data_IF_240545158150
#
_entry.id   IF_240545158150
#
_cell.length_a   1.000
_cell.length_b   1.000
_cell.length_c   1.000
_cell.angle_alpha   90.00
_cell.angle_beta   90.00
_cell.angle_gamma   90.00
#
_symmetry.space_group_name_H-M   'P 1'
#
loop_
_entity.id
_entity.type
_entity.pdbx_description
1 polymer ?
#
# COMPACT_ATOMS: atom_id res chain seq x y z
N UNK A 1 -17.37 -8.87 -9.62
CA UNK A 1 -17.55 -8.03 -8.25
C UNK A 1 -17.10 -9.04 -6.89
N UNK A 2 -15.91 -9.16 -6.69
CA UNK A 2 -15.24 -9.95 -5.63
C UNK A 2 -16.26 -10.06 -4.16
N UNK A 3 -16.72 -10.81 -3.66
CA UNK A 3 -17.44 -10.31 -2.30
C UNK A 3 -17.10 -11.24 -1.52
N UNK A 4 -16.77 -11.13 -0.30
CA UNK A 4 -16.00 -12.04 1.06
C UNK A 4 -17.16 -12.66 1.41
N UNK A 5 -16.99 -13.58 1.74
CA UNK A 5 -17.81 -14.85 2.14
C UNK A 5 -17.83 -14.95 3.80
N UNK A 6 -17.08 -13.74 4.33
CA UNK A 6 -17.27 -13.70 6.42
C UNK A 6 -17.84 -12.46 6.73
N UNK A 7 -17.67 -11.75 7.65
CA UNK A 7 -18.03 -10.57 8.78
C UNK A 7 -17.00 -9.68 8.49
N UNK A 8 -16.47 -8.74 8.10
CA UNK A 8 -15.50 -8.03 8.42
C UNK A 8 -15.69 -7.30 9.65
N UNK A 9 -16.63 -7.31 10.02
CA UNK A 9 -16.62 -6.37 11.65
C UNK A 9 -15.97 -7.57 12.83
N UNK A 10 -16.44 -9.46 12.79
CA UNK A 10 -16.15 -10.22 13.61
C UNK A 10 -15.00 -10.68 12.96
N UNK A 11 -14.45 -10.53 11.92
CA UNK A 11 -12.84 -10.30 11.75
C UNK A 11 -12.17 -9.68 12.36
N UNK A 12 -12.38 -8.27 12.46
CA UNK A 12 -11.59 -7.43 12.99
C UNK A 12 -11.33 -7.42 14.51
N UNK A 13 -12.66 -8.10 15.25
CA UNK A 13 -12.48 -8.04 16.49
C UNK A 13 -11.99 -9.26 16.71
N UNK A 14 -11.73 -10.55 16.13
CA UNK A 14 -11.22 -11.91 16.63
C UNK A 14 -10.30 -12.11 15.94
N UNK A 15 -9.18 -11.59 15.12
CA UNK A 15 -8.04 -11.76 14.12
C UNK A 15 -7.44 -10.73 14.09
N UNK A 16 -7.62 -9.58 13.40
CA UNK A 16 -7.09 -8.57 13.25
C UNK A 16 -5.89 -7.81 14.41
N UNK A 17 -4.68 -7.81 14.07
CA UNK A 17 -3.49 -7.48 14.77
C UNK A 17 -3.05 -8.43 16.01
N UNK A 18 -3.99 -9.88 15.97
CA UNK A 18 -4.46 -10.84 17.57
C UNK A 18 -3.66 -12.48 16.93
N UNK A 19 -4.31 -12.53 15.98
CA UNK A 19 -3.17 -13.97 15.49
C UNK A 19 -3.68 -14.02 13.90
N UNK A 20 -2.94 -15.13 12.98
CA UNK A 20 -3.52 -15.57 12.10
C UNK A 20 -4.67 -16.29 11.90
N UNK A 21 -5.22 -16.50 10.70
CA UNK A 21 -6.51 -17.12 10.51
C UNK A 21 -6.46 -17.83 8.96
N UNK A 22 -7.15 -18.73 8.99
CA UNK A 22 -7.56 -19.43 7.58
C UNK A 22 -8.72 -19.25 7.17
N UNK A 23 -9.57 -18.45 6.38
CA UNK A 23 -11.04 -17.96 5.90
C UNK A 23 -11.20 -19.00 4.73
N UNK A 24 -11.39 -20.66 5.00
CA UNK A 24 -11.90 -21.13 3.76
C UNK A 24 -13.12 -20.83 3.24
N UNK A 25 -12.73 -21.12 2.06
CA UNK A 25 -13.93 -20.25 0.77
C UNK A 25 -13.96 -18.55 1.21
N UNK A 26 -12.93 -18.39 1.53
CA UNK A 26 -13.25 -16.82 1.61
C UNK A 26 -13.72 -15.95 1.18
N UNK A 27 -13.74 -16.29 -0.41
CA UNK A 27 -14.24 -15.56 -1.53
C UNK A 27 -15.35 -16.55 -1.68
N UNK A 28 -16.71 -16.55 -2.85
CA UNK A 28 -17.55 -17.72 -2.76
C UNK A 28 -17.42 -17.05 -4.73
N UNK A 29 -17.10 -18.39 -5.08
CA UNK A 29 -16.70 -18.08 -6.75
C UNK A 29 -15.65 -17.60 -7.23
N UNK A 30 -14.46 -17.75 -6.57
CA UNK A 30 -13.32 -17.15 -6.72
C UNK A 30 -12.85 -17.49 -7.97
N UNK A 31 -12.61 -16.30 -9.01
CA UNK A 31 -11.77 -16.60 -9.99
C UNK A 31 -10.59 -15.48 -10.47
N UNK A 32 -9.63 -16.10 -10.47
CA UNK A 32 -8.44 -15.26 -10.80
C UNK A 32 -8.90 -13.87 -11.57
N UNK A 33 -7.93 -12.88 -10.91
CA UNK A 33 -8.45 -11.61 -12.69
C UNK A 33 -7.24 -11.00 -13.38
N UNK A 34 -6.30 -11.89 -13.44
CA UNK A 34 -5.39 -12.04 -14.56
C UNK A 34 -4.96 -13.64 -14.42
N UNK A 35 -4.43 -14.11 -15.65
CA UNK A 35 -3.56 -15.00 -16.28
C UNK A 35 -2.49 -15.21 -15.62
N UNK A 36 -1.70 -16.56 -15.14
CA UNK A 36 -0.32 -16.20 -15.34
C UNK A 36 0.70 -15.56 -16.75
N UNK A 37 0.06 -15.61 -17.93
CA UNK A 37 0.54 -15.25 -18.67
C UNK A 37 0.22 -13.36 -19.15
N UNK A 38 -0.62 -13.39 -18.31
CA UNK A 38 -0.87 -11.52 -18.42
C UNK A 38 0.07 -11.38 -17.40
N UNK A 39 0.47 -11.81 -15.97
CA UNK A 39 1.35 -11.27 -14.87
C UNK A 39 2.59 -11.82 -15.46
N UNK A 40 3.43 -12.82 -16.62
CA UNK A 40 4.23 -12.85 -17.35
C UNK A 40 4.09 -11.75 -17.88
N UNK A 41 3.33 -10.85 -18.81
CA UNK A 41 3.73 -9.71 -19.54
C UNK A 41 3.98 -8.26 -18.62
N UNK A 42 3.41 -8.14 -17.45
CA UNK A 42 3.56 -7.70 -16.69
C UNK A 42 5.25 -6.90 -15.98
N UNK A 43 5.49 -8.54 -16.26
CA UNK A 43 7.23 -8.58 -15.29
C UNK A 43 7.74 -8.10 -16.28
N UNK A 44 7.62 -7.70 -17.84
CA UNK A 44 8.34 -7.28 -18.90
C UNK A 44 8.61 -6.35 -19.06
N UNK A 45 7.63 -4.96 -18.12
CA UNK A 45 7.57 -3.47 -18.45
C UNK A 45 8.61 -3.25 -17.54
N UNK A 46 9.32 -2.07 -17.74
CA UNK A 46 10.75 -1.22 -16.96
C UNK A 46 9.84 0.19 -15.42
N UNK A 47 8.26 -0.12 -15.44
CA UNK A 47 7.84 0.77 -14.70
C UNK A 47 7.07 -0.42 -13.43
N UNK A 48 7.44 -2.15 -13.71
CA UNK A 48 6.95 -3.18 -13.00
C UNK A 48 7.84 -3.39 -11.73
N UNK A 49 7.74 -3.52 -10.69
CA UNK A 49 8.31 -3.96 -9.72
C UNK A 49 8.45 -5.61 -10.39
N UNK A 50 9.22 -6.07 -10.30
CA UNK A 50 8.97 -7.82 -10.40
C UNK A 50 10.31 -8.20 -9.93
N UNK A 51 10.00 -9.78 -9.94
CA UNK A 51 11.12 -10.46 -9.18
C UNK A 51 11.35 -12.33 -9.33
N UNK A 52 12.09 -12.83 -10.04
CA UNK A 52 11.98 -14.36 -9.93
C UNK A 52 12.81 -14.61 -8.43
N UNK A 53 12.20 -15.37 -7.68
CA UNK A 53 13.35 -15.95 -6.65
C UNK A 53 12.77 -17.68 -7.11
N UNK A 54 14.23 -18.07 -7.03
CA UNK A 54 14.26 -19.43 -6.90
C UNK A 54 14.93 -20.03 -6.05
N UNK A 55 14.86 -21.47 -5.67
CA UNK A 55 15.22 -22.16 -4.75
C UNK A 55 15.81 -23.76 -4.95
N UNK A 56 16.38 -23.65 -6.49
CA UNK A 56 17.31 -24.29 -7.56
C UNK A 56 18.47 -25.56 -6.52
N UNK A 57 18.13 -26.38 -6.53
CA UNK A 57 19.14 -27.30 -5.47
C UNK A 57 19.62 -26.50 -4.17
N UNK A 58 18.79 -26.20 -3.78
CA UNK A 58 18.92 -25.45 -2.10
C UNK A 58 19.87 -24.02 -2.53
N UNK A 59 19.75 -23.48 -3.72
CA UNK A 59 20.41 -22.37 -3.88
C UNK A 59 19.71 -21.23 -4.27
N UNK A 60 19.31 -20.48 -3.36
CA UNK A 60 18.40 -18.73 -3.17
C UNK A 60 18.73 -17.80 -4.18
N UNK A 61 17.82 -17.60 -5.30
CA UNK A 61 18.39 -16.57 -5.92
C UNK A 61 17.32 -15.99 -5.91
N UNK A 62 17.43 -13.85 -6.24
CA UNK A 62 16.60 -13.43 -6.48
C UNK A 62 16.84 -12.77 -7.86
N UNK A 63 16.22 -12.28 -8.94
CA UNK A 63 16.33 -11.67 -10.28
C UNK A 63 15.55 -10.99 -10.42
N UNK A 64 15.37 -9.07 -10.21
CA UNK A 64 14.68 -8.02 -10.25
C UNK A 64 14.61 -8.24 -12.54
N UNK A 65 13.28 -7.67 -12.29
CA UNK A 65 12.95 -7.20 -14.19
C UNK A 65 13.69 -6.08 -14.22
N UNK A 66 12.58 -5.67 -15.70
CA UNK A 66 12.25 -6.28 -16.23
C UNK A 66 12.60 -7.16 -17.18
N UNK A 67 12.13 -8.35 -17.25
CA UNK A 67 12.34 -9.67 -17.55
C UNK A 67 11.93 -10.01 -19.63
N UNK A 68 12.72 -11.11 -19.68
CA UNK A 68 12.69 -10.93 -21.08
C UNK A 68 11.97 -12.21 -21.68
N UNK A 69 11.36 -12.41 -22.93
CA UNK A 69 10.57 -13.66 -23.58
C UNK A 69 11.38 -14.99 -23.18
N UNK A 70 12.73 -14.36 -23.28
CA UNK A 70 13.84 -15.30 -23.60
C UNK A 70 14.08 -16.47 -22.08
N UNK A 71 13.87 -15.51 -20.96
CA UNK A 71 14.12 -15.67 -19.74
C UNK A 71 12.66 -16.78 -19.24
N UNK A 72 11.53 -16.51 -19.64
CA UNK A 72 10.90 -17.61 -19.83
C UNK A 72 10.95 -18.70 -20.35
N UNK A 73 11.06 -18.94 -21.81
CA UNK A 73 11.94 -20.32 -21.95
C UNK A 73 13.20 -21.09 -21.68
N UNK A 74 13.38 -20.34 -20.27
CA UNK A 74 14.84 -20.98 -20.08
C UNK A 74 14.20 -21.65 -18.39
N UNK A 75 12.91 -21.43 -17.84
CA UNK A 75 12.81 -21.54 -16.91
C UNK A 75 12.55 -23.12 -16.39
N UNK A 76 12.58 -23.73 -15.27
CA UNK A 76 12.55 -25.43 -14.85
C UNK A 76 10.94 -25.64 -14.66
N UNK A 77 10.70 -26.93 -14.51
CA UNK A 77 9.40 -26.95 -14.36
C UNK A 77 9.33 -26.73 -12.87
N UNK A 78 10.16 -26.74 -11.72
CA UNK A 78 10.18 -26.61 -10.63
C UNK A 78 10.75 -25.73 -9.79
N UNK A 79 10.74 -24.88 -8.56
CA UNK A 79 11.78 -24.44 -7.58
C UNK A 79 11.94 -23.15 -8.09
N UNK A 80 10.55 -22.16 -8.68
CA UNK A 80 10.79 -20.92 -9.04
C UNK A 80 9.77 -20.16 -8.69
N UNK A 81 9.25 -19.22 -8.74
CA UNK A 81 7.89 -18.23 -8.13
C UNK A 81 8.54 -16.70 -8.82
N UNK A 82 7.48 -16.58 -10.10
CA UNK A 82 7.96 -15.18 -9.93
C UNK A 82 6.78 -14.04 -9.43
N UNK A 83 6.97 -12.97 -8.92
CA UNK A 83 6.62 -11.83 -8.18
C UNK A 83 5.86 -10.76 -8.58
N UNK A 84 5.31 -10.18 -9.13
CA UNK A 84 4.98 -8.56 -9.31
C UNK A 84 4.10 -7.86 -8.07
N UNK A 85 5.06 -7.03 -7.94
CA UNK A 85 4.37 -5.92 -6.78
C UNK A 85 3.77 -5.27 -7.29
N UNK A 86 3.04 -4.52 -6.69
CA UNK A 86 1.68 -3.21 -6.77
C UNK A 86 1.00 -3.40 -8.01
N UNK A 87 0.61 -5.17 -8.56
CA UNK A 87 -0.10 -5.52 -9.44
C UNK A 87 -1.45 -5.09 -9.75
N UNK A 88 -2.06 -4.37 -9.02
CA UNK A 88 -3.26 -4.02 -8.57
C UNK A 88 -2.96 -2.09 -9.28
N UNK A 89 -1.74 -1.77 -9.44
CA UNK A 89 -1.52 -0.21 -10.04
C UNK A 89 -1.75 -0.56 -11.71
N UNK A 90 -1.07 -1.60 -12.39
CA UNK A 90 -0.81 -2.21 -13.29
C UNK A 90 -2.11 -3.27 -14.31
N UNK A 91 -2.86 -3.68 -13.59
CA UNK A 91 -4.22 -4.61 -13.79
C UNK A 91 -5.21 -4.06 -13.25
N UNK A 92 -6.50 -3.66 -14.39
CA UNK A 92 -8.19 -3.46 -13.54
C UNK A 92 -8.33 -4.35 -12.63
N UNK A 93 -8.49 -5.68 -13.31
CA UNK A 93 -8.85 -6.70 -12.70
C UNK A 93 -8.39 -7.08 -11.19
N UNK A 94 -7.01 -6.96 -11.38
CA UNK A 94 -6.28 -7.15 -10.24
C UNK A 94 -6.77 -6.01 -8.85
N UNK A 95 -6.82 -4.75 -9.41
CA UNK A 95 -7.15 -3.93 -8.57
C UNK A 95 -8.60 -4.25 -8.06
N UNK A 96 -9.91 -4.36 -9.16
CA UNK A 96 -11.20 -4.96 -8.55
C UNK A 96 -11.02 -5.76 -7.30
N UNK A 97 -10.17 -6.80 -7.22
CA UNK A 97 -9.86 -7.52 -6.14
C UNK A 97 -9.93 -7.29 -4.64
N UNK A 98 -8.58 -5.63 -4.84
CA UNK A 98 -9.08 -5.19 -3.90
C UNK A 98 -9.85 -4.10 -3.01
N UNK A 99 -11.01 -4.03 -3.81
CA UNK A 99 -12.29 -3.38 -3.47
C UNK A 99 -13.36 -4.12 -2.45
N UNK A 100 -12.62 -5.69 -2.55
CA UNK A 100 -13.27 -6.37 -1.71
C UNK A 100 -13.10 -6.19 -0.20
N UNK A 101 -12.20 -5.17 -0.11
CA UNK A 101 -11.59 -5.27 1.50
C UNK A 101 -11.80 -3.38 2.13
N UNK A 102 -12.49 -2.91 1.05
CA UNK A 102 -12.87 -1.23 1.43
C UNK A 102 -13.18 -1.42 2.57
N UNK A 103 -13.95 -2.29 3.45
CA UNK A 103 -14.03 -1.99 4.82
C UNK A 103 -12.96 -1.49 5.66
N UNK A 104 -11.82 -1.81 5.16
CA UNK A 104 -10.56 -1.35 6.05
C UNK A 104 -9.71 -0.27 5.15
N UNK A 105 -9.12 0.96 6.06
CA UNK A 105 -9.64 2.22 6.08
C UNK A 105 -8.14 2.23 4.75
N UNK A 106 -8.32 2.83 3.78
CA UNK A 106 -7.49 3.12 2.57
C UNK A 106 -6.10 4.00 2.88
N UNK A 107 -5.43 4.36 4.06
CA UNK A 107 -4.61 4.73 4.59
C UNK A 107 -3.41 3.66 4.91
N UNK A 108 -4.33 2.55 5.56
CA UNK A 108 -3.49 1.45 5.72
C UNK A 108 -3.28 0.74 4.83
N UNK A 109 -4.12 0.45 3.51
CA UNK A 109 -3.56 -0.10 2.26
C UNK A 109 -2.58 -0.01 1.26
N UNK A 110 -1.51 -1.03 1.50
CA UNK A 110 -0.02 -0.87 0.69
C UNK A 110 -0.02 -1.07 -0.34
N UNK A 111 -0.45 -2.29 -1.22
CA UNK A 111 -0.68 -2.68 -2.24
C UNK A 111 -0.89 -4.16 -2.89
N UNK A 112 -1.07 -4.57 -3.70
CA UNK A 112 -1.77 -6.16 -3.90
C UNK A 112 -0.20 -6.93 -4.70
N UNK A 113 0.29 -7.92 -4.45
CA UNK A 113 1.30 -8.45 -4.71
C UNK A 113 0.74 -9.67 -5.49
N UNK A 114 1.48 -10.03 -6.44
CA UNK A 114 0.83 -11.70 -7.11
C UNK A 114 1.81 -12.65 -6.95
N UNK A 115 1.63 -13.33 -7.03
CA UNK A 115 2.73 -14.63 -7.54
C UNK A 115 2.08 -15.60 -8.27
N UNK A 116 2.82 -15.72 -9.41
CA UNK A 116 2.91 -17.20 -9.90
C UNK A 116 4.05 -18.02 -10.03
N UNK A 117 3.63 -19.61 -8.92
CA UNK A 117 4.22 -20.25 -8.44
C UNK A 117 4.63 -21.53 -9.49
N UNK A 118 5.94 -22.06 -9.67
CA UNK A 118 6.05 -23.56 -9.86
C UNK A 118 5.93 -24.65 -9.05
N UNK A 119 5.81 -25.52 -8.87
CA UNK A 119 5.76 -26.39 -7.80
C UNK A 119 6.99 -26.61 -7.20
N UNK A 120 7.10 -26.39 -5.81
CA UNK A 120 8.27 -26.40 -4.70
C UNK A 120 8.67 -25.19 -4.92
N UNK A 121 8.36 -23.81 -5.31
CA UNK A 121 8.34 -22.66 -5.70
C UNK A 121 7.61 -21.93 -4.42
N UNK A 122 8.40 -20.75 -3.86
CA UNK A 122 8.51 -20.04 -2.93
C UNK A 122 9.45 -18.97 -2.37
N UNK A 123 9.49 -18.47 -1.42
CA UNK A 123 10.49 -17.63 -0.53
C UNK A 123 11.03 -18.01 0.56
N UNK A 124 11.00 -18.75 1.23
CA UNK A 124 11.18 -19.60 1.95
C UNK A 124 10.25 -19.25 3.87
N UNK A 125 10.87 -19.37 4.43
CA UNK A 125 10.73 -18.49 5.68
C UNK A 125 10.41 -17.49 6.30
N UNK A 126 9.69 -16.81 6.72
CA UNK A 126 10.14 -14.89 6.85
C UNK A 126 8.83 -14.58 7.78
N UNK A 127 9.53 -13.45 8.15
CA UNK A 127 8.72 -12.25 8.94
C UNK A 127 8.67 -11.18 8.50
N UNK A 128 7.27 -10.92 8.29
CA UNK A 128 6.62 -9.77 7.70
C UNK A 128 6.13 -8.39 9.19
N UNK A 129 6.46 -7.46 8.56
CA UNK A 129 6.30 -6.29 9.83
C UNK A 129 5.06 -5.60 9.13
N UNK A 130 3.72 -6.45 8.63
CA UNK A 130 2.22 -6.13 8.32
C UNK A 130 1.58 -6.71 8.25
N UNK A 131 -0.12 -6.65 8.41
CA UNK A 131 -1.02 -7.58 8.16
C UNK A 131 -1.22 -7.78 6.41
N UNK A 132 -0.88 -9.11 6.14
CA UNK A 132 -0.85 -9.70 4.39
C UNK A 132 -2.53 -10.65 4.59
N UNK A 133 -3.08 -10.23 3.64
CA UNK A 133 -4.37 -11.42 3.48
C UNK A 133 -3.78 -12.12 2.18
N UNK A 134 -3.28 -13.37 2.10
CA UNK A 134 -2.99 -14.41 1.39
C UNK A 134 -4.23 -15.03 0.54
N UNK A 135 -4.94 -14.43 -0.68
CA UNK A 135 -5.59 -14.92 -1.10
C UNK A 135 -5.11 -16.42 -2.05
N UNK A 136 -5.78 -17.55 -2.47
CA UNK A 136 -5.42 -18.71 -3.11
C UNK A 136 -6.64 -18.51 -4.52
N UNK A 137 -5.49 -18.08 -5.59
CA UNK A 137 -5.85 -18.46 -6.61
C UNK A 137 -6.14 -19.73 -7.48
N UNK A 138 -5.69 -19.98 -8.55
CA UNK A 138 -5.64 -21.54 -9.59
C UNK A 138 -4.49 -22.13 -8.12
N UNK A 139 -4.75 -23.68 -8.79
CA UNK A 139 -3.72 -24.44 -7.81
C UNK A 139 -3.72 -24.61 -6.52
N UNK A 140 -2.67 -25.39 -5.53
CA UNK A 140 -2.73 -25.36 -4.14
C UNK A 140 -1.03 -24.90 -3.84
N UNK A 141 -1.19 -24.36 -2.95
CA UNK A 141 -0.28 -23.78 -1.34
C UNK A 141 -0.25 -24.50 -0.52
N UNK A 142 0.54 -25.14 0.24
CA UNK A 142 0.93 -25.41 1.59
C UNK A 142 1.25 -24.09 2.83
N UNK A 143 0.54 -23.77 3.63
CA UNK A 143 1.37 -22.87 4.16
C UNK A 143 1.10 -23.25 5.62
N UNK A 144 2.59 -23.09 6.01
CA UNK A 144 3.01 -22.32 7.69
C UNK A 144 2.83 -21.38 8.39
N UNK A 145 2.34 -21.40 9.46
CA UNK A 145 2.85 -20.06 9.84
C UNK A 145 3.04 -20.48 11.77
N UNK A 146 3.76 -19.96 11.63
CA UNK A 146 4.54 -20.10 13.37
C UNK A 146 3.72 -19.17 14.27
N UNK A 147 3.99 -19.56 15.91
CA UNK A 147 4.18 -18.37 16.92
C UNK A 147 4.63 -17.15 16.39
N UNK A 148 4.35 -15.75 17.17
CA UNK A 148 4.52 -14.94 17.08
C UNK A 148 6.04 -14.35 17.50
N UNK A 149 6.77 -13.40 16.60
CA UNK A 149 7.87 -13.08 17.27
C UNK A 149 8.16 -12.20 18.31
N UNK A 150 9.01 -12.74 19.31
CA UNK A 150 9.63 -12.50 20.51
C UNK A 150 10.72 -12.26 20.90
N UNK A 151 11.59 -12.44 19.73
CA UNK A 151 13.39 -12.68 19.63
C UNK A 151 13.62 -13.95 19.78
N UNK A 152 12.81 -14.83 19.41
CA UNK A 152 13.30 -16.39 19.17
C UNK A 152 13.68 -16.66 17.63
N UNK A 153 13.28 -16.17 16.74
CA UNK A 153 13.75 -16.28 15.39
C UNK A 153 14.75 -15.79 15.18
N UNK A 154 15.76 -16.49 14.36
CA UNK A 154 16.93 -15.73 13.79
C UNK A 154 16.88 -15.75 12.85
N UNK A 155 17.36 -14.24 11.87
CA UNK A 155 17.52 -13.86 10.58
C UNK A 155 18.43 -14.58 10.09
N UNK A 156 18.22 -15.33 8.55
CA UNK A 156 19.31 -15.88 7.60
C UNK A 156 19.10 -14.99 6.19
N UNK A 157 20.47 -13.96 5.76
CA UNK A 157 20.45 -13.71 4.39
C UNK A 157 21.01 -14.25 3.56
N UNK A 158 20.09 -15.53 2.86
CA UNK A 158 20.60 -16.27 1.64
C UNK A 158 20.77 -15.52 0.35
N UNK A 159 19.95 -14.65 0.13
CA UNK A 159 20.52 -14.10 -1.05
C UNK A 159 20.53 -12.85 -0.88
N UNK A 160 21.11 -11.57 -1.41
CA UNK A 160 20.77 -10.20 -1.10
C UNK A 160 19.51 -9.57 -0.86
N UNK A 161 18.58 -9.98 -1.45
CA UNK A 161 17.13 -9.51 -1.40
C UNK A 161 15.70 -10.71 -0.71
N UNK A 162 16.64 -11.81 0.25
CA UNK A 162 15.78 -12.39 0.87
C UNK A 162 16.10 -12.84 2.41
N UNK A 163 15.13 -11.65 2.97
CA UNK A 163 15.55 -11.68 4.37
C UNK A 163 14.17 -13.00 4.95
N UNK A 164 15.13 -14.55 5.29
CA UNK A 164 14.83 -15.65 6.06
C UNK A 164 15.04 -15.90 7.27
N UNK A 165 14.13 -16.53 7.61
CA UNK A 165 14.43 -16.91 9.39
C UNK A 165 15.20 -18.46 9.28
N UNK A 166 15.98 -19.12 10.14
CA UNK A 166 16.44 -20.35 10.22
C UNK A 166 14.95 -21.43 10.23
N UNK A 167 14.00 -20.84 10.56
CA UNK A 167 12.81 -22.07 10.70
C UNK A 167 12.36 -21.97 11.64
N UNK A 168 10.80 -22.64 11.87
CA UNK A 168 10.05 -22.62 12.81
C UNK A 168 8.68 -23.56 12.92
N UNK A 169 8.48 -23.48 14.55
CA UNK A 169 7.45 -24.76 14.60
C UNK A 169 6.18 -24.02 14.32
N UNK A 170 5.20 -24.98 13.34
CA UNK A 170 3.73 -24.19 12.87
C UNK A 170 2.58 -24.29 13.69
N UNK A 171 2.39 -23.37 14.05
CA UNK A 171 0.79 -23.37 14.52
C UNK A 171 -0.30 -23.48 13.45
N UNK A 172 0.05 -23.64 12.06
CA UNK A 172 -1.04 -23.65 11.34
C UNK A 172 -0.46 -24.57 10.01
N UNK A 173 -0.35 -25.55 9.60
CA UNK A 173 -0.52 -26.18 8.79
C UNK A 173 -0.80 -26.63 7.64
N UNK A 174 -1.40 -25.85 6.39
CA UNK A 174 -2.65 -25.92 5.87
C UNK A 174 -2.48 -25.75 4.44
N UNK A 175 -3.43 -26.84 3.99
CA UNK A 175 -3.17 -26.31 2.28
C UNK A 175 -4.63 -25.67 2.34
N UNK A 176 -3.72 -24.45 0.88
CA UNK A 176 -5.31 -23.58 0.59
C UNK A 176 -5.44 -23.93 -0.50
N UNK A 177 -6.64 -23.86 -0.89
CA UNK A 177 -7.33 -24.05 -2.25
C UNK A 177 -8.36 -22.67 -3.15
N UNK A 178 -8.26 -22.77 -4.23
CA UNK A 178 -8.76 -21.49 -4.62
C UNK A 178 -10.03 -20.75 -4.10
N UNK A 179 -9.87 -19.70 -3.69
CA UNK A 179 -10.96 -19.01 -2.69
C UNK A 179 -11.01 -18.88 -1.36
N UNK A 180 -9.73 -19.89 -0.79
CA UNK A 180 -9.32 -19.73 0.55
C UNK A 180 -8.46 -18.38 0.90
N UNK A 181 -8.52 -17.59 2.14
CA UNK A 181 -7.48 -16.47 2.44
C UNK A 181 -6.76 -17.23 3.64
N UNK A 182 -6.12 -16.58 3.69
CA UNK A 182 -5.39 -16.82 4.71
C UNK A 182 -4.63 -15.15 5.56
N UNK A 183 -5.10 -14.99 6.63
CA UNK A 183 -4.57 -13.98 7.36
C UNK A 183 -3.16 -14.00 8.28
N UNK A 184 -2.65 -13.31 7.69
CA UNK A 184 -1.18 -13.16 8.62
C UNK A 184 -1.40 -11.83 9.12
N UNK A 185 -1.16 -11.68 10.54
CA UNK A 185 -0.45 -10.31 11.29
C UNK A 185 0.83 -9.98 11.77
N UNK A 186 1.74 -8.53 11.83
CA UNK A 186 2.59 -8.31 12.05
C UNK A 186 3.56 -9.17 12.96
N UNK A 187 4.82 -9.90 12.46
CA UNK A 187 5.57 -10.35 13.52
C UNK A 187 5.36 -12.16 13.34
N UNK A 188 4.25 -12.80 12.67
CA UNK A 188 4.01 -14.26 12.49
C UNK A 188 5.02 -14.74 11.58
N UNK A 189 5.85 -15.61 11.97
CA UNK A 189 6.99 -16.23 10.51
C UNK A 189 5.87 -16.90 9.86
N UNK A 190 6.19 -17.32 8.52
CA UNK A 190 5.59 -18.07 7.49
C UNK A 190 6.30 -18.63 6.57
N UNK A 191 5.61 -19.45 6.02
CA UNK A 191 6.41 -20.26 4.41
C UNK A 191 5.48 -21.05 3.73
N UNK A 192 4.84 -20.20 2.24
CA UNK A 192 4.38 -20.39 1.32
C UNK A 192 5.47 -21.73 0.36
N UNK A 193 5.19 -23.23 0.24
CA UNK A 193 5.21 -24.14 -0.49
C UNK A 193 4.27 -24.95 -1.54
N UNK A 194 4.68 -24.22 -2.21
CA UNK A 194 3.64 -24.84 -3.87
C UNK A 194 3.59 -26.35 -4.12
N UNK A 195 2.56 -26.83 -4.16
CA UNK A 195 2.27 -28.24 -4.65
C UNK A 195 1.84 -28.49 -6.43
N UNK A 196 1.18 -27.71 -6.67
CA UNK A 196 1.14 -27.78 -8.24
C UNK A 196 1.30 -25.76 -8.73
N UNK A 197 1.25 -26.15 -10.32
CA UNK A 197 1.35 -24.09 -10.25
C UNK A 197 -0.14 -23.46 -10.26
N UNK A 198 0.64 -22.57 -9.58
CA UNK A 198 -0.87 -21.30 -8.46
C UNK A 198 -0.10 -20.24 -9.05
N UNK A 199 -1.45 -19.79 -8.59
CA UNK A 199 -1.75 -18.02 -8.33
C UNK A 199 -1.86 -18.14 -7.11
N UNK A 200 -1.33 -16.95 -6.35
CA UNK A 200 -1.69 -16.03 -5.16
C UNK A 200 -0.87 -14.91 -5.08
N UNK A 201 -2.45 -13.87 -4.51
CA UNK A 201 -2.65 -12.58 -4.27
C UNK A 201 -2.50 -11.86 -2.68
N UNK A 202 -1.26 -11.27 -2.49
CA UNK A 202 -1.07 -11.11 -1.50
C UNK A 202 -2.03 -9.48 -1.13
N UNK A 203 -2.71 -9.32 -0.02
CA UNK A 203 -3.18 -7.41 0.14
C UNK A 203 -2.39 -7.29 0.82
N UNK A 204 -1.43 -6.18 1.25
CA UNK A 204 -0.86 -5.95 2.36
C UNK A 204 -1.58 -4.28 3.13
N UNK A 205 -1.55 -4.42 4.47
CA UNK A 205 -1.90 -3.40 5.20
C UNK A 205 -1.00 -3.04 6.03
N UNK A 206 -0.34 -1.51 6.02
CA UNK A 206 1.20 -1.03 6.23
C UNK A 206 0.51 0.03 7.22
N UNK A 207 0.48 0.14 8.53
CA UNK A 207 1.09 1.43 8.84
C UNK A 207 2.51 2.01 9.18
N UNK A 208 2.66 3.25 8.90
CA UNK A 208 4.15 3.67 8.68
C UNK A 208 4.77 3.88 10.73
N UNK A 209 6.29 3.37 10.36
CA UNK A 209 7.04 3.68 11.73
C UNK A 209 6.90 4.51 12.24
N UNK A 210 7.11 4.86 13.76
CA UNK A 210 7.87 5.93 14.25
C UNK A 210 8.48 6.54 13.83
N UNK A 211 10.01 6.03 13.68
CA UNK A 211 10.77 6.74 12.70
C UNK A 211 10.71 7.32 11.46
N UNK A 212 9.82 6.64 10.64
CA UNK A 212 9.23 6.95 9.58
C UNK A 212 8.18 8.30 9.15
N UNK A 213 7.52 8.50 10.68
CA UNK A 213 6.69 9.55 10.83
C UNK A 213 7.57 10.85 11.46
N UNK A 214 8.87 10.30 12.51
CA UNK A 214 9.70 11.76 12.86
C UNK A 214 10.40 11.98 11.24
N UNK A 215 11.37 11.39 10.54
CA UNK A 215 11.69 11.93 9.42
C UNK A 215 11.35 12.13 8.55
N UNK A 216 10.01 11.80 8.13
CA UNK A 216 9.06 12.71 7.18
C UNK A 216 8.69 14.12 8.04
N UNK A 217 7.90 13.92 9.21
CA UNK A 217 7.73 15.19 9.63
C UNK A 217 9.20 16.09 9.82
N UNK A 218 10.41 16.09 10.32
CA UNK A 218 11.20 16.74 9.56
C UNK A 218 11.94 16.95 8.33
N UNK A 219 11.39 16.25 7.43
CA UNK A 219 11.54 16.84 6.12
C UNK A 219 10.30 17.64 5.80
N UNK A 220 8.90 17.79 6.21
CA UNK A 220 7.87 18.54 5.97
C UNK A 220 8.11 19.96 6.63
N UNK A 221 8.57 20.22 7.69
CA UNK A 221 8.94 21.08 8.15
C UNK A 221 9.95 21.77 7.51
N UNK A 222 11.05 21.19 7.10
CA UNK A 222 11.71 21.85 5.86
C UNK A 222 11.45 22.26 4.72
N UNK A 223 10.46 21.81 4.20
CA UNK A 223 9.42 21.94 2.58
C UNK A 223 9.12 23.07 3.02
N UNK A 224 8.66 23.43 4.35
CA UNK A 224 7.48 24.62 4.39
C UNK A 224 8.12 25.60 5.25
N UNK A 225 9.83 26.00 5.53
CA UNK A 225 10.26 26.83 5.93
C UNK A 225 9.87 27.05 7.54
N UNK A 226 9.17 26.10 7.85
CA UNK A 226 9.21 26.22 9.64
C UNK A 226 10.18 26.03 10.74
N UNK A 227 9.45 26.37 11.58
CA UNK A 227 10.66 26.08 12.85
C UNK A 227 12.00 27.06 12.74
N UNK A 228 12.23 27.98 11.67
CA UNK A 228 13.02 29.10 11.35
C UNK A 228 13.21 29.79 13.14
N UNK A 229 13.11 28.77 14.41
CA UNK A 229 13.51 30.21 15.99
C UNK A 229 14.34 29.26 16.41
N UNK A 230 14.88 30.50 17.11
CA UNK A 230 16.30 29.88 18.33
C UNK A 230 15.44 30.34 19.46
N UNK A 231 16.08 28.92 20.23
CA UNK A 231 15.86 29.49 21.94
C UNK A 231 16.39 30.95 22.29
N UNK A 232 15.65 31.47 22.90
CA UNK A 232 16.03 32.60 23.62
C UNK A 232 15.52 32.90 24.85
N UNK A 233 16.18 32.56 25.79
CA UNK A 233 16.51 32.70 27.31
C UNK A 233 17.07 34.45 27.88
N UNK A 234 15.68 35.31 27.98
CA UNK A 234 16.17 36.36 28.64
C UNK A 234 16.57 36.74 30.04
N UNK A 235 16.87 35.39 30.75
CA UNK A 235 16.61 35.39 32.39
C UNK A 235 17.97 34.51 32.38
N UNK A 236 18.43 33.85 31.38
CA UNK A 236 19.83 33.41 31.43
C UNK A 236 20.71 33.63 32.95
N UNK A 237 21.22 32.70 33.54
CA UNK A 237 22.32 33.14 34.77
C UNK A 237 23.52 32.90 34.54
N UNK A 238 24.11 33.26 34.57
CA UNK A 238 25.84 32.61 35.06
C UNK A 238 25.68 30.79 36.08
N UNK A 239 26.57 30.44 35.27
CA UNK A 239 26.44 28.86 36.06
C UNK A 239 28.53 28.51 36.32
N UNK A 240 28.33 27.64 37.14
CA UNK A 240 29.30 27.10 37.06
C UNK A 240 29.69 25.53 35.95
N UNK A 241 30.65 25.38 35.85
CA UNK A 241 30.78 24.54 35.01
C UNK A 241 30.87 24.84 33.63
N UNK A 242 31.45 25.13 32.45
CA UNK A 242 31.49 25.66 31.31
C UNK A 242 30.68 24.32 30.49
N UNK A 243 31.33 23.31 30.30
CA UNK A 243 30.38 22.09 29.78
C UNK A 243 29.47 21.58 30.59
N UNK A 244 28.56 22.63 31.28
CA UNK A 244 27.32 21.95 31.66
C UNK A 244 25.39 22.24 31.41
N UNK A 245 24.96 21.64 30.58
CA UNK A 245 23.38 21.43 30.11
C UNK A 245 22.91 21.58 31.29
N UNK A 246 22.16 22.72 31.53
CA UNK A 246 21.28 22.57 32.86
C UNK A 246 19.89 21.68 32.37
N UNK A 247 18.82 21.40 33.47
CA UNK A 247 17.84 20.59 33.40
C UNK A 247 17.14 21.43 32.95
N UNK A 248 17.01 22.91 32.93
CA UNK A 248 16.11 24.06 32.45
C UNK A 248 16.47 24.39 30.93
N UNK A 249 17.75 24.19 30.68
CA UNK A 249 18.06 24.44 29.19
C UNK A 249 17.39 22.85 28.51
N UNK A 250 17.63 21.80 28.81
CA UNK A 250 16.62 20.44 28.13
C UNK A 250 15.72 20.47 27.62
N UNK A 251 14.62 20.89 29.32
CA UNK A 251 13.43 21.14 29.16
C UNK A 251 13.14 22.14 28.14
N UNK A 252 13.86 23.24 27.98
CA UNK A 252 13.59 24.43 27.20
C UNK A 252 13.58 23.95 25.69
N UNK A 253 14.74 23.68 25.32
CA UNK A 253 14.55 22.52 23.92
C UNK A 253 13.45 21.50 23.97
N UNK A 254 13.36 20.64 24.56
CA UNK A 254 12.46 19.45 24.81
C UNK A 254 10.93 19.93 24.25
N UNK A 255 10.42 21.23 25.73
CA UNK A 255 9.28 22.36 24.93
C UNK A 255 9.42 22.71 23.62
N UNK A 256 10.21 23.27 23.35
CA UNK A 256 10.41 23.79 21.42
C UNK A 256 10.41 22.77 20.55
N UNK A 257 10.83 21.32 20.70
CA UNK A 257 10.29 20.31 19.87
C UNK A 257 8.97 20.11 19.97
N UNK A 258 8.64 19.80 21.21
CA UNK A 258 7.05 19.67 21.49
C UNK A 258 6.41 20.52 20.73
N UNK A 259 6.29 21.44 20.90
CA UNK A 259 5.58 23.06 20.32
C UNK A 259 5.52 22.66 18.51
N UNK A 260 6.57 22.37 17.83
CA UNK A 260 6.21 22.36 16.61
C UNK A 260 5.56 20.82 16.36
N UNK A 261 5.09 19.82 17.05
CA UNK A 261 4.35 18.76 17.12
C UNK A 261 2.63 18.83 17.83
N UNK A 262 2.66 20.28 18.23
CA UNK A 262 1.20 20.98 18.89
C UNK A 262 0.69 21.68 18.11
N UNK A 263 0.70 21.81 16.71
CA UNK A 263 0.06 22.65 16.07
C UNK A 263 -1.14 21.60 15.34
N UNK A 264 -2.16 21.86 15.44
CA UNK A 264 -3.51 20.73 14.88
C UNK A 264 -3.19 20.97 13.15
N UNK A 265 -2.92 22.02 12.89
CA UNK A 265 -3.48 22.35 11.43
C UNK A 265 -2.42 21.49 10.50
N UNK A 266 -1.36 21.70 11.24
CA UNK A 266 0.27 21.44 10.36
C UNK A 266 -0.12 19.74 10.51
N UNK A 267 -0.07 19.21 11.65
CA UNK A 267 -0.20 17.50 11.85
C UNK A 267 -1.34 16.84 10.89
N UNK A 268 -2.45 17.59 10.74
CA UNK A 268 -3.65 17.11 9.78
C UNK A 268 -3.09 17.07 7.95
N UNK A 269 -2.44 18.45 8.23
CA UNK A 269 -1.57 18.28 6.63
C UNK A 269 -0.79 17.36 6.44
N UNK A 270 0.24 17.37 7.50
CA UNK A 270 1.41 16.40 7.60
C UNK A 270 1.18 14.86 7.10
N UNK A 271 0.03 14.78 8.05
CA UNK A 271 -0.45 13.54 8.14
C UNK A 271 -1.13 13.26 6.96
N UNK A 272 -2.34 14.09 6.61
CA UNK A 272 -2.81 13.81 5.19
C UNK A 272 -2.26 13.71 4.34
N UNK A 273 -1.22 14.44 3.59
CA UNK A 273 -0.19 14.52 2.97
C UNK A 273 0.92 12.58 2.59
N UNK A 274 1.38 13.00 4.03
CA UNK A 274 2.02 11.50 4.17
C UNK A 274 1.29 10.20 3.51
N UNK A 275 -0.13 9.91 4.27
CA UNK A 275 -0.41 8.90 4.16
C UNK A 275 -1.52 8.44 2.66
N UNK A 276 -1.36 10.01 2.07
CA UNK A 276 -2.34 9.31 0.88
C UNK A 276 -0.87 9.21 -0.38
N UNK A 277 0.25 8.81 0.09
CA UNK A 277 1.28 8.46 -0.97
C UNK A 277 1.36 7.62 -1.17
N UNK A 278 1.58 6.94 -2.21
CA UNK A 278 1.85 5.55 -3.15
C UNK A 278 2.94 5.44 -2.48
N UNK A 279 3.68 3.95 -1.98
CA UNK A 279 4.90 3.51 -2.03
C UNK A 279 5.49 3.25 -3.42
N UNK A 280 4.69 2.72 -4.24
CA UNK A 280 5.01 2.62 -5.52
C UNK A 280 4.60 2.88 -6.63
N UNK A 281 5.22 2.46 -8.01
CA UNK A 281 5.04 3.29 -8.91
C UNK A 281 3.25 3.34 -9.44
N UNK A 282 3.24 4.56 -9.60
CA UNK A 282 1.84 4.71 -10.04
C UNK A 282 2.07 4.41 -11.89
N UNK A 283 0.77 4.25 -12.87
CA UNK A 283 0.84 4.31 -13.92
C UNK A 283 0.04 5.87 -13.92
N UNK A 284 1.06 6.95 -14.10
CA UNK A 284 0.41 8.56 -13.70
C UNK A 284 0.80 9.02 -15.28
N UNK A 285 -0.24 8.96 -16.25
CA UNK A 285 -0.07 10.11 -17.38
C UNK A 285 -0.70 11.19 -17.94
N UNK A 286 -0.07 12.35 -17.61
CA UNK A 286 -0.63 13.71 -18.11
C UNK A 286 -1.16 13.64 -19.55
N UNK A 287 -2.33 14.32 -19.72
CA UNK A 287 -2.90 13.97 -21.09
C UNK A 287 -1.83 14.94 -21.55
N UNK A 288 -1.93 14.52 -23.04
CA UNK A 288 -1.61 15.76 -24.19
C UNK A 288 -2.15 15.51 -25.90
N UNK A 289 -3.04 17.16 -25.74
CA UNK A 289 -3.06 18.13 -25.36
C UNK A 289 -4.21 17.99 -23.72
N UNK A 290 -3.63 19.33 -23.03
CA UNK A 290 -4.43 19.05 -21.34
C UNK A 290 -6.09 19.36 -21.80
N UNK A 291 -6.67 18.85 -21.01
CA UNK A 291 -8.18 19.13 -21.14
C UNK A 291 -8.45 20.80 -20.70
N UNK A 292 -9.66 21.10 -21.25
CA UNK A 292 -10.53 22.53 -20.18
C UNK A 292 -11.44 22.36 -19.90
N UNK A 293 -11.50 22.90 -18.48
CA UNK A 293 -12.89 22.85 -17.94
C UNK A 293 -14.10 22.64 -18.78
N UNK A 294 -14.48 23.25 -19.99
CA UNK A 294 -15.63 23.30 -20.66
C UNK A 294 -15.78 21.99 -21.29
N UNK A 295 -14.55 21.30 -21.59
CA UNK A 295 -14.03 19.80 -22.37
C UNK A 295 -14.62 18.59 -21.11
N UNK A 296 -14.48 18.97 -20.03
CA UNK A 296 -14.77 18.15 -18.80
C UNK A 296 -15.98 18.52 -18.40
N UNK A 297 -16.24 19.69 -18.44
CA UNK A 297 -17.60 19.50 -18.21
C UNK A 297 -18.86 18.98 -19.21
N UNK A 298 -18.47 19.28 -20.46
CA UNK A 298 -18.94 18.53 -21.22
C UNK A 298 -19.22 16.94 -21.95
N UNK A 299 -18.05 16.25 -20.82
CA UNK A 299 -18.09 15.26 -20.98
C UNK A 299 -18.58 14.46 -20.01
N UNK A 300 -18.60 15.12 -19.29
CA UNK A 300 -19.84 14.39 -17.81
C UNK A 300 -21.23 15.03 -18.15
N UNK A 301 -21.67 16.09 -18.93
CA UNK A 301 -23.03 16.11 -19.22
C UNK A 301 -23.19 14.80 -20.59
N UNK A 302 -22.49 14.45 -21.12
CA UNK A 302 -23.13 13.51 -22.36
C UNK A 302 -22.43 12.10 -21.73
N UNK A 303 -22.94 11.86 -20.18
CA UNK A 303 -23.13 10.76 -19.55
C UNK A 303 -21.39 9.98 -19.49
N UNK A 304 -20.70 10.99 -19.63
CA UNK A 304 -18.84 10.48 -20.01
C UNK A 304 -18.54 9.87 -18.15
N UNK A 305 -17.06 8.76 -18.04
CA UNK A 305 -17.00 8.44 -16.67
C UNK A 305 -15.07 9.35 -16.77
N UNK A 306 -15.08 9.69 -15.52
CA UNK A 306 -13.49 10.63 -15.35
C UNK A 306 -12.98 9.35 -14.32
N UNK A 307 -12.12 8.47 -14.48
CA UNK A 307 -11.60 7.32 -13.71
C UNK A 307 -10.57 7.72 -13.06
N UNK A 308 -10.47 7.17 -11.88
CA UNK A 308 -9.04 7.38 -10.85
C UNK A 308 -8.20 6.26 -11.11
N UNK A 309 -6.73 6.69 -11.28
CA UNK A 309 -5.80 5.60 -11.50
C UNK A 309 -5.77 5.00 -10.21
N UNK A 310 -5.43 3.26 -11.12
CA UNK A 310 -5.42 2.43 -9.83
C UNK A 310 -4.18 2.42 -8.88
N UNK A 311 -4.69 2.35 -7.53
CA UNK A 311 -3.42 2.57 -6.67
C UNK A 311 -2.99 3.88 -6.03
N UNK A 312 -3.78 5.35 -7.01
CA UNK A 312 -4.00 6.58 -6.29
C UNK A 312 -4.31 6.69 -5.20
N UNK A 313 -4.20 7.07 -4.03
CA UNK A 313 -4.83 7.08 -2.59
C UNK A 313 -5.02 8.54 -2.48
N UNK A 314 -6.36 8.55 -2.49
CA UNK A 314 -7.28 9.77 -1.88
C UNK A 314 -8.13 9.70 -0.94
N UNK A 315 -7.35 10.82 0.39
CA UNK A 315 -8.33 10.68 1.37
C UNK A 315 -8.55 12.12 2.13
N UNK A 316 -9.20 12.02 3.35
CA UNK A 316 -9.88 13.12 4.12
C UNK A 316 -9.48 12.75 5.55
N UNK A 317 -9.77 14.01 6.55
CA UNK A 317 -9.60 13.18 8.32
C UNK A 317 -11.35 13.84 8.36
N UNK A 318 -12.10 13.38 9.03
CA UNK A 318 -13.57 13.09 9.31
C UNK A 318 -13.90 14.11 10.03
N UNK A 319 -13.25 15.64 10.61
CA UNK A 319 -13.76 16.19 10.49
C UNK A 319 -13.55 17.79 9.92
N UNK A 320 -12.88 17.28 8.18
CA UNK A 320 -13.16 18.05 7.24
C UNK A 320 -13.45 17.89 6.40
N UNK A 321 -14.55 18.76 5.69
CA UNK A 321 -15.53 18.75 4.74
C UNK A 321 -15.35 19.59 3.13
N UNK A 322 -13.78 19.92 3.32
CA UNK A 322 -13.42 20.51 2.76
C UNK A 322 -12.28 20.68 1.26
N UNK A 323 -11.51 19.81 1.76
CA UNK A 323 -9.97 19.03 2.12
C UNK A 323 -9.93 18.08 1.43
N UNK A 324 -9.53 17.19 0.43
CA UNK A 324 -9.01 16.10 0.30
C UNK A 324 -7.00 16.34 0.67
N UNK A 325 -6.54 14.93 0.57
CA UNK A 325 -4.91 14.76 0.12
C UNK A 325 -4.93 13.42 -0.73
N UNK A 326 -4.57 14.49 -1.82
CA UNK A 326 -4.53 12.93 -2.81
C UNK A 326 -2.82 12.61 -3.67
N UNK A 327 -2.58 11.44 -3.07
CA UNK A 327 -1.51 11.80 -3.72
C UNK A 327 -0.29 12.02 -3.11
N UNK A 328 0.07 13.02 -2.12
CA UNK A 328 0.74 13.73 -1.01
C UNK A 328 0.43 14.98 -0.99
N UNK A 329 -0.44 15.18 -1.62
CA UNK A 329 -0.88 16.88 -2.35
C UNK A 329 -1.95 17.33 -1.83
N UNK A 330 -2.09 18.23 -1.05
CA UNK A 330 -3.56 19.15 -0.38
C UNK A 330 -4.49 19.80 -1.35
N UNK A 331 -5.29 18.95 -1.65
CA UNK A 331 -6.54 19.50 -2.57
C UNK A 331 -8.09 20.29 -1.39
N UNK A 332 -8.09 21.49 -2.31
CA UNK A 332 -9.59 22.13 -1.25
C UNK A 332 -10.48 22.39 -2.39
N UNK A 333 -11.63 21.69 -1.73
CA UNK A 333 -12.90 21.92 -2.64
C UNK A 333 -13.53 22.63 -1.91
N UNK A 334 -14.44 23.49 -2.83
CA UNK A 334 -15.71 24.80 -2.15
C UNK A 334 -16.44 23.77 -1.23
N UNK A 335 -16.98 24.46 -0.39
CA UNK A 335 -18.14 24.28 0.29
C UNK A 335 -19.32 23.72 -0.42
N UNK A 336 -19.54 24.66 -1.31
CA UNK A 336 -20.25 24.71 -2.39
C UNK A 336 -20.56 22.79 -3.35
N UNK A 337 -19.29 22.47 -3.36
CA UNK A 337 -18.74 20.99 -4.00
C UNK A 337 -18.40 20.11 -2.87
N UNK A 338 -18.85 20.55 -1.22
CA UNK A 338 -18.52 18.97 -0.46
C UNK A 338 -18.66 17.58 -0.83
N UNK A 339 -19.75 17.50 -1.50
CA UNK A 339 -20.15 15.95 -2.01
C UNK A 339 -18.99 15.64 -3.22
N UNK A 340 -18.31 16.63 -3.75
CA UNK A 340 -17.03 15.71 -4.62
C UNK A 340 -16.06 15.52 -3.78
N UNK A 341 -15.80 15.59 -2.37
CA UNK A 341 -14.83 14.95 -1.68
C UNK A 341 -14.82 13.96 -1.68
N UNK A 342 -16.59 13.24 -1.08
CA UNK A 342 -16.93 11.99 -0.79
C UNK A 342 -16.29 11.05 -2.21
N UNK A 343 -16.94 11.61 -3.21
CA UNK A 343 -16.34 10.98 -4.80
C UNK A 343 -14.83 11.04 -5.22
N UNK A 344 -14.09 11.71 -4.91
CA UNK A 344 -12.76 11.61 -5.16
C UNK A 344 -12.08 10.65 -4.13
N UNK A 345 -12.33 10.49 -2.77
CA UNK A 345 -12.13 9.85 -1.59
C UNK A 345 -12.31 7.73 -1.92
N UNK A 346 -13.48 8.09 -1.81
CA UNK A 346 -14.43 6.97 -1.52
C UNK A 346 -14.73 6.22 -2.83
N UNK A 347 -15.22 7.22 -3.69
CA UNK A 347 -15.70 6.69 -5.30
C UNK A 347 -14.12 6.33 -5.96
N UNK A 348 -14.42 5.48 -7.17
CA UNK A 348 -13.21 5.28 -7.81
C UNK A 348 -13.38 6.27 -9.17
N UNK A 349 -14.70 6.72 -9.73
CA UNK A 349 -15.46 6.82 -11.00
C UNK A 349 -16.26 8.65 -10.37
N UNK A 350 -16.12 9.74 -11.13
CA UNK A 350 -16.93 10.39 -11.28
C UNK A 350 -17.69 10.64 -12.90
N UNK A 351 -18.86 10.77 -12.13
CA UNK A 351 -19.68 11.11 -13.80
C UNK A 351 -20.91 11.60 -13.54
N UNK A 352 -22.14 11.59 -14.21
CA UNK A 352 -23.08 12.84 -14.28
C UNK A 352 -24.16 12.77 -13.10
N UNK A 353 -23.52 11.96 -12.52
CA UNK A 353 -24.35 11.81 -11.49
C UNK A 353 -24.00 13.08 -9.99
N UNK A 354 -22.03 13.03 -10.56
CA UNK A 354 -21.71 14.32 -9.46
C UNK A 354 -21.90 15.39 -10.09
N UNK A 355 -22.93 16.07 -9.00
CA UNK A 355 -23.27 17.46 -9.28
C UNK A 355 -21.76 18.20 -8.85
N UNK A 356 -21.58 19.31 -9.67
CA UNK A 356 -20.54 20.16 -10.08
C UNK A 356 -20.89 21.17 -9.88
N UNK A 357 -20.04 22.72 -9.05
CA UNK A 357 -19.83 24.09 -9.65
C UNK A 357 -19.32 24.08 -10.26
N UNK A 358 -18.50 25.55 -10.97
CA UNK A 358 -17.91 25.53 -11.91
C UNK A 358 -16.52 25.28 -10.96
N UNK A 359 -16.29 26.07 -9.80
CA UNK A 359 -15.28 25.26 -8.93
C UNK A 359 -15.23 23.92 -8.93
N UNK A 360 -15.99 23.01 -8.50
CA UNK A 360 -15.33 21.85 -8.64
C UNK A 360 -14.95 21.41 -10.22
N UNK A 361 -15.06 21.63 -11.01
CA UNK A 361 -15.09 21.18 -12.37
C UNK A 361 -13.28 22.29 -12.65
N UNK A 362 -13.17 23.14 -12.21
CA UNK A 362 -11.87 23.29 -11.80
C UNK A 362 -10.85 22.00 -11.40
N UNK A 363 -11.60 21.99 -10.33
CA UNK A 363 -11.03 21.13 -9.25
C UNK A 363 -10.71 19.61 -10.31
N UNK A 364 -11.20 19.04 -10.49
CA UNK A 364 -11.61 18.03 -11.68
C UNK A 364 -10.39 18.35 -12.90
N UNK A 365 -11.12 19.30 -13.16
CA UNK A 365 -9.80 19.22 -14.32
C UNK A 365 -8.85 19.72 -14.43
N UNK A 366 -8.13 20.25 -12.98
CA UNK A 366 -6.93 20.05 -12.80
C UNK A 366 -6.04 18.59 -12.47
N UNK A 367 -7.27 17.97 -11.32
CA UNK A 367 -7.14 16.40 -11.70
C UNK A 367 -6.53 15.38 -12.90
N UNK A 368 -7.49 15.46 -13.52
CA UNK A 368 -7.46 14.82 -14.48
C UNK A 368 -5.85 15.34 -15.21
N UNK A 369 -5.57 16.90 -15.57
CA UNK A 369 -4.37 17.42 -16.26
C UNK A 369 -3.44 16.76 -15.43
N UNK A 370 -3.15 16.37 -14.02
CA UNK A 370 -2.36 15.47 -13.74
C UNK A 370 -1.76 14.15 -14.24
N UNK A 371 -3.10 13.88 -14.59
CA UNK A 371 -2.82 12.59 -15.21
C UNK A 371 -3.23 11.36 -13.76
N UNK A 372 -3.87 12.11 -12.63
CA UNK A 372 -4.25 11.34 -11.36
C UNK A 372 -5.74 10.90 -11.58
N UNK A 373 -6.88 11.43 -12.66
CA UNK A 373 -7.64 10.85 -13.23
C UNK A 373 -7.34 11.20 -14.73
N UNK A 374 -8.43 9.77 -15.11
CA UNK A 374 -8.41 10.04 -16.76
C UNK A 374 -9.80 9.97 -17.42
N UNK A 375 -9.85 9.77 -18.73
CA UNK A 375 -10.82 9.70 -19.49
C UNK A 375 -10.98 8.43 -19.94
N UNK A 376 -11.69 7.22 -19.95
CA UNK A 376 -11.02 6.23 -21.05
C UNK A 376 -11.96 6.56 -22.39
N UNK A 377 -11.52 6.49 -23.79
CA UNK A 377 -11.51 6.81 -25.22
C UNK A 377 -12.47 5.45 -25.59
#
# INVERSE_FOLDING_TARGET
>A
MYQLSFSMPEFLENYWHKKPTILKGGFQNFVDPISPEELAGLSMEEEVDSRFVSNLDNQWTAEHGPFSEEKFGELTETHWQLIVQAANHWHQGANQLTEAFQALPNWLFDDLMICYSAPEGGVGPHIDQYDVFIIQGQGKRQWKVGAKDVGQYKETVQASALRQIEGFEPIIDETLEPGDILYIPPGFPHEGNTLEPSMSYSIGYRSPKEQELISNFADFVLAHDMGDVHLHDPEFKTQEGYGKIRSSDLSNLTDMLKSALEQPETISEFMGCLLSQSRHQLDIVAPDPLWTEEEIAQHLESEGEICRVSGLKALYHENETNTAYINGELVKVEEADSSLLNVLCDDSVINSATTLTPSGVTVVTELVNKGYWFIED
#
